data_IF_441526435725
#
_entry.id   IF_441526435725
#
_cell.length_a   1.000
_cell.length_b   1.000
_cell.length_c   1.000
_cell.angle_alpha   90.00
_cell.angle_beta   90.00
_cell.angle_gamma   90.00
#
_symmetry.space_group_name_H-M   'P 1'
#
loop_
_entity.id
_entity.type
_entity.pdbx_description
1 polymer ?
#
# COMPACT_ATOMS: atom_id res chain seq x y z
N UNK A 1 18.24 -24.76 33.66
CA UNK A 1 18.18 -23.03 32.88
C UNK A 1 17.74 -23.68 31.39
N UNK A 2 16.79 -23.46 31.38
CA UNK A 2 16.04 -23.35 30.05
C UNK A 2 15.01 -23.19 29.43
N UNK A 3 14.72 -21.51 30.68
CA UNK A 3 13.43 -20.90 30.56
C UNK A 3 13.62 -19.32 29.91
N UNK A 4 15.27 -19.09 29.94
CA UNK A 4 15.53 -17.85 29.59
C UNK A 4 15.63 -17.91 27.93
N UNK A 5 15.73 -18.95 27.09
CA UNK A 5 15.92 -19.18 25.37
C UNK A 5 14.84 -18.60 24.92
N UNK A 6 13.24 -18.93 25.76
CA UNK A 6 12.34 -18.22 24.68
C UNK A 6 11.74 -16.75 24.72
N UNK A 7 12.42 -15.97 25.86
CA UNK A 7 11.80 -14.76 25.78
C UNK A 7 12.63 -13.97 24.89
N UNK A 8 13.98 -14.62 24.10
CA UNK A 8 14.96 -13.63 23.34
C UNK A 8 14.12 -14.07 21.68
N UNK A 9 12.94 -15.06 21.44
CA UNK A 9 12.31 -15.24 20.39
C UNK A 9 10.95 -14.56 19.64
N UNK A 10 10.86 -13.64 21.38
CA UNK A 10 9.33 -13.39 21.06
C UNK A 10 9.81 -11.97 20.90
N UNK A 11 11.18 -11.30 20.95
CA UNK A 11 11.36 -9.92 20.83
C UNK A 11 11.45 -9.42 19.80
N UNK A 12 11.69 -10.58 18.20
CA UNK A 12 11.83 -9.77 17.06
C UNK A 12 10.05 -9.26 16.47
N UNK A 13 8.93 -9.34 16.87
CA UNK A 13 7.83 -9.13 16.80
C UNK A 13 7.58 -7.70 16.84
N UNK A 14 8.50 -6.66 17.58
CA UNK A 14 8.00 -5.35 17.79
C UNK A 14 9.11 -4.38 16.96
N UNK A 15 9.64 -4.44 15.59
CA UNK A 15 9.28 -3.08 14.45
C UNK A 15 7.81 -3.38 13.94
N UNK A 16 7.24 -2.08 13.81
CA UNK A 16 6.73 -1.41 12.88
C UNK A 16 8.03 -0.61 12.50
N UNK A 17 8.87 -1.41 11.54
CA UNK A 17 9.59 -1.03 10.85
C UNK A 17 8.84 -0.10 9.65
N UNK A 18 9.31 1.37 10.00
CA UNK A 18 8.60 2.18 8.26
C UNK A 18 9.48 1.18 7.23
N UNK A 19 9.47 0.72 6.42
CA UNK A 19 9.89 -0.09 5.48
C UNK A 19 9.77 1.34 4.89
N UNK A 20 10.99 1.44 4.51
CA UNK A 20 11.45 2.99 3.72
C UNK A 20 11.60 2.59 2.23
N UNK A 21 11.40 2.97 1.09
CA UNK A 21 11.14 2.54 0.29
C UNK A 21 12.16 1.50 -0.40
N UNK A 22 13.43 1.79 0.12
CA UNK A 22 14.66 0.92 -0.48
C UNK A 22 14.28 -1.04 0.41
N UNK A 23 13.44 -0.76 1.49
CA UNK A 23 13.42 -1.89 2.18
C UNK A 23 12.06 -2.81 1.48
N UNK A 24 11.35 -2.03 1.11
CA UNK A 24 10.11 -2.42 0.35
C UNK A 24 10.50 -2.91 -1.22
N UNK A 25 11.32 -2.61 -1.97
CA UNK A 25 12.43 -2.82 -2.95
C UNK A 25 13.05 -3.84 -2.95
N UNK A 26 14.14 -4.11 -1.87
CA UNK A 26 14.52 -5.29 -1.44
C UNK A 26 13.69 -7.27 -1.17
N UNK A 27 12.33 -6.44 -0.52
CA UNK A 27 11.46 -7.30 0.00
C UNK A 27 10.86 -7.91 -1.30
N UNK A 28 10.80 -7.34 -2.43
CA UNK A 28 9.75 -7.85 -3.51
C UNK A 28 11.08 -8.17 -4.62
N UNK A 29 12.46 -7.97 -4.26
CA UNK A 29 13.59 -8.15 -5.45
C UNK A 29 13.27 -7.05 -6.52
N UNK A 30 12.80 -5.59 -6.12
CA UNK A 30 12.88 -4.70 -7.48
C UNK A 30 13.49 -3.54 -7.29
N UNK A 31 14.46 -3.23 -8.67
CA UNK A 31 14.42 -2.04 -8.31
C UNK A 31 13.63 -0.94 -8.74
N UNK A 32 14.41 0.29 -8.51
CA UNK A 32 13.30 1.50 -8.44
C UNK A 32 13.10 2.05 -10.09
N UNK A 33 13.76 1.19 -10.69
CA UNK A 33 13.26 1.44 -12.18
C UNK A 33 12.54 0.97 -13.00
N UNK A 34 12.60 -0.42 -12.32
CA UNK A 34 11.37 -1.77 -12.56
C UNK A 34 9.56 -0.72 -11.75
N UNK A 35 9.85 -0.15 -11.11
CA UNK A 35 8.75 0.74 -10.83
C UNK A 35 7.81 1.22 -11.01
N UNK A 36 9.30 2.74 -11.83
CA UNK A 36 8.97 3.97 -12.59
C UNK A 36 8.95 3.74 -13.87
N UNK A 37 8.95 2.37 -14.62
CA UNK A 37 8.68 1.99 -15.84
C UNK A 37 7.30 1.99 -15.41
N UNK A 38 6.65 1.52 -14.89
CA UNK A 38 4.75 1.19 -15.00
C UNK A 38 4.15 2.81 -14.51
N UNK A 39 3.56 3.00 -15.63
CA UNK A 39 3.06 4.35 -16.04
C UNK A 39 1.61 3.69 -15.38
N UNK A 40 1.07 4.67 -14.54
CA UNK A 40 -0.09 4.58 -13.73
C UNK A 40 -1.51 4.74 -14.14
N UNK A 41 -1.31 4.63 -15.70
CA UNK A 41 -3.06 3.96 -16.69
C UNK A 41 -2.14 2.76 -17.14
N UNK A 42 -1.31 1.71 -16.47
CA UNK A 42 -1.01 0.34 -17.09
C UNK A 42 -2.29 0.31 -16.43
N UNK A 43 -3.45 -0.93 -16.78
CA UNK A 43 -3.94 -2.05 -16.20
C UNK A 43 -3.37 -3.06 -15.14
N UNK A 44 -4.44 -3.21 -14.24
CA UNK A 44 -3.64 -3.76 -12.93
C UNK A 44 -3.49 -5.31 -13.46
N UNK A 45 -4.18 -6.10 -14.40
CA UNK A 45 -3.68 -7.29 -14.59
C UNK A 45 -2.42 -7.16 -15.77
N UNK A 46 -1.81 -6.21 -15.96
CA UNK A 46 -0.80 -6.52 -16.46
C UNK A 46 0.29 -5.74 -15.95
N UNK A 47 -0.06 -5.17 -14.54
CA UNK A 47 1.22 -5.09 -13.58
C UNK A 47 1.94 -6.09 -12.86
N UNK A 48 2.90 -5.93 -12.69
CA UNK A 48 3.99 -7.56 -12.20
C UNK A 48 3.56 -7.37 -10.60
N UNK A 49 3.12 -8.64 -10.13
CA UNK A 49 2.56 -8.70 -8.76
C UNK A 49 3.84 -8.45 -8.01
N UNK A 50 5.25 -8.85 -8.13
CA UNK A 50 5.87 -7.73 -7.27
C UNK A 50 5.52 -6.55 -7.27
N UNK A 51 5.47 -5.82 -8.02
CA UNK A 51 5.12 -4.21 -8.30
C UNK A 51 4.38 -3.71 -7.59
N UNK A 52 3.15 -4.53 -8.01
CA UNK A 52 1.69 -4.44 -7.08
C UNK A 52 2.19 -4.32 -5.04
N UNK A 53 2.69 -5.88 -4.95
CA UNK A 53 3.21 -6.22 -3.63
C UNK A 53 3.85 -5.23 -2.89
N UNK A 54 5.03 -4.41 -3.61
CA UNK A 54 6.04 -3.03 -3.65
C UNK A 54 4.61 -1.92 -3.02
N UNK A 55 3.40 -1.76 -3.72
CA UNK A 55 2.88 -0.77 -3.17
C UNK A 55 1.97 -1.12 -1.66
N UNK A 56 1.57 -2.63 -1.43
CA UNK A 56 1.50 -2.55 -0.32
C UNK A 56 1.90 -2.38 0.54
N UNK A 57 3.63 -2.93 0.40
CA UNK A 57 4.98 -2.63 1.78
C UNK A 57 4.63 -1.09 1.74
N UNK A 58 4.71 -0.26 0.81
CA UNK A 58 4.65 1.44 0.57
C UNK A 58 3.86 1.88 1.85
N UNK A 59 2.48 1.34 2.39
CA UNK A 59 1.64 1.82 2.30
C UNK A 59 1.03 0.92 3.87
N UNK A 60 2.06 0.08 4.17
CA UNK A 60 1.30 -0.78 5.42
C UNK A 60 1.00 -0.65 6.73
N UNK A 61 1.45 0.73 7.17
CA UNK A 61 1.38 1.17 8.34
C UNK A 61 -0.35 2.32 8.16
N UNK A 62 -0.85 2.08 7.05
CA UNK A 62 -2.12 3.03 6.32
C UNK A 62 -3.14 1.34 6.79
N UNK A 63 -2.89 0.51 6.92
CA UNK A 63 -4.49 -0.43 7.08
C UNK A 63 -4.72 -0.76 8.40
N UNK A 64 -5.82 -0.68 8.48
CA UNK A 64 -6.75 -1.35 9.30
C UNK A 64 -6.32 -2.77 9.58
N UNK A 65 -7.50 -3.34 10.76
CA UNK A 65 -7.24 -4.81 11.62
C UNK A 65 -8.59 -5.77 10.13
N UNK A 66 -9.21 -4.80 9.36
CA UNK A 66 -9.95 -5.59 7.87
C UNK A 66 -9.15 -5.64 6.79
N UNK A 67 -7.75 -5.38 7.15
CA UNK A 67 -6.73 -5.55 5.63
C UNK A 67 -7.17 -4.53 5.08
N UNK A 68 -7.80 -3.47 5.05
CA UNK A 68 -8.10 -2.09 3.96
C UNK A 68 -7.43 -0.79 4.48
N UNK A 69 -7.33 0.00 3.75
CA UNK A 69 -6.43 1.02 4.26
C UNK A 69 -7.82 2.12 5.27
N UNK A 70 -7.01 2.38 5.88
CA UNK A 70 -7.68 3.02 7.29
C UNK A 70 -7.65 4.39 7.07
N UNK A 71 -8.28 5.31 7.04
CA UNK A 71 -8.58 6.60 6.56
C UNK A 71 -7.86 7.59 8.05
N UNK A 72 -8.26 6.90 9.43
CA UNK A 72 -7.78 7.40 10.53
C UNK A 72 -6.32 7.34 11.02
N UNK A 73 -5.80 6.23 9.85
CA UNK A 73 -4.26 5.94 10.18
C UNK A 73 -3.72 6.75 9.01
N UNK A 74 -4.32 6.93 8.23
CA UNK A 74 -3.54 7.69 7.43
C UNK A 74 -3.34 9.19 7.71
N UNK A 75 -4.00 9.58 8.96
CA UNK A 75 -4.43 10.84 9.71
C UNK A 75 -3.91 12.33 9.03
N UNK A 76 -2.74 12.98 9.32
CA UNK A 76 -2.77 14.58 8.88
C UNK A 76 -1.70 14.26 7.45
N UNK A 77 -1.57 13.19 6.97
CA UNK A 77 -0.69 12.96 5.49
C UNK A 77 -1.27 13.31 4.51
N UNK A 78 -0.83 14.54 3.95
CA UNK A 78 -1.51 15.00 2.70
C UNK A 78 -1.87 16.05 2.61
N UNK A 79 -2.83 16.41 1.81
CA UNK A 79 -3.49 17.86 1.55
C UNK A 79 -5.26 17.02 1.61
N UNK A 80 -5.58 18.14 1.60
CA UNK A 80 -7.49 18.31 2.25
C UNK A 80 -7.95 17.26 0.90
N UNK A 81 -7.37 17.84 -0.37
CA UNK A 81 -7.80 17.07 -1.94
C UNK A 81 -7.27 15.74 -2.17
N UNK A 82 -5.92 15.46 -1.50
CA UNK A 82 -5.54 14.39 -1.61
C UNK A 82 -6.77 12.95 -0.55
N UNK A 83 -6.95 13.62 0.47
CA UNK A 83 -7.61 13.07 1.50
C UNK A 83 -8.96 12.49 0.94
N UNK A 84 -9.52 13.67 0.29
CA UNK A 84 -10.87 13.22 0.03
C UNK A 84 -10.76 12.57 -1.32
N UNK A 85 -9.89 12.69 -2.55
CA UNK A 85 -9.93 11.77 -3.59
C UNK A 85 -9.20 9.79 -3.04
N UNK A 86 -8.60 9.82 -1.79
CA UNK A 86 -8.24 8.81 -0.73
C UNK A 86 -9.83 8.14 -0.72
N UNK A 87 -10.67 8.69 0.14
CA UNK A 87 -12.11 8.35 0.37
C UNK A 87 -12.77 8.02 -0.78
N UNK A 88 -12.60 8.73 -1.95
CA UNK A 88 -13.59 8.23 -3.21
C UNK A 88 -13.03 7.15 -3.58
N UNK A 89 -11.72 6.95 -4.05
CA UNK A 89 -10.96 5.39 -4.30
C UNK A 89 -11.09 4.34 -3.69
N UNK A 90 -11.52 4.91 -2.32
CA UNK A 90 -11.57 3.58 -0.85
C UNK A 90 -13.10 3.05 -1.10
N UNK A 91 -14.10 3.79 -1.82
CA UNK A 91 -15.24 3.96 -1.76
C UNK A 91 -15.37 3.23 -3.32
N UNK A 92 -15.06 3.01 -3.90
CA UNK A 92 -14.79 2.49 -5.43
C UNK A 92 -14.34 0.98 -4.63
N UNK A 93 -13.45 0.73 -4.29
CA UNK A 93 -12.39 -0.68 -4.20
C UNK A 93 -12.91 -1.60 -3.25
N UNK A 94 -13.34 -0.71 -1.57
CA UNK A 94 -13.24 -1.60 -0.66
C UNK A 94 -14.54 -2.71 -0.45
N UNK A 95 -15.74 -2.43 -1.48
CA UNK A 95 -16.69 -3.66 -1.84
C UNK A 95 -16.28 -4.29 -2.57
N UNK A 96 -15.18 -4.86 -3.14
CA UNK A 96 -14.63 -5.78 -4.05
C UNK A 96 -13.96 -6.69 -3.43
N UNK A 97 -14.73 -7.94 -3.18
CA UNK A 97 -14.42 -9.09 -2.37
C UNK A 97 -13.34 -10.00 -2.65
N UNK A 98 -13.44 -9.72 -4.66
CA UNK A 98 -12.26 -11.12 -5.29
C UNK A 98 -10.99 -9.96 -5.97
N UNK A 99 -10.59 -9.60 -5.17
CA UNK A 99 -9.44 -8.19 -5.12
C UNK A 99 -8.24 -8.98 -4.72
N UNK A 100 -7.00 -9.42 -5.24
CA UNK A 100 -5.94 -9.70 -4.70
C UNK A 100 -5.54 -8.86 -3.61
N UNK A 101 -4.68 -9.94 -2.37
CA UNK A 101 -3.98 -8.82 -1.46
C UNK A 101 -3.11 -7.89 -1.92
N UNK A 102 -2.51 -7.51 -3.17
CA UNK A 102 -1.95 -6.67 -3.43
C UNK A 102 -2.54 -5.63 -4.45
N UNK A 103 -3.31 -6.81 -5.60
CA UNK A 103 -4.46 -5.38 -6.43
C UNK A 103 -4.56 -4.62 -5.46
N UNK A 104 -5.48 -4.66 -4.55
CA UNK A 104 -6.46 -3.37 -3.77
C UNK A 104 -4.84 -2.05 -3.91
N UNK A 105 -3.75 -2.59 -2.72
CA UNK A 105 -3.23 -1.41 -2.67
C UNK A 105 -2.66 -0.84 -3.61
N UNK A 106 -2.33 -1.53 -5.09
CA UNK A 106 -1.93 -0.90 -5.95
C UNK A 106 -2.90 -0.26 -7.20
N UNK A 107 -4.54 -0.71 -6.97
CA UNK A 107 -5.40 0.20 -7.19
C UNK A 107 -6.18 1.46 -6.60
N UNK A 108 -5.73 1.47 -5.33
CA UNK A 108 -5.79 2.36 -4.03
C UNK A 108 -5.08 3.70 -4.61
N UNK A 109 -3.41 3.28 -4.95
CA UNK A 109 -2.28 4.42 -4.93
C UNK A 109 -2.95 4.94 -6.31
N UNK A 110 -3.12 4.05 -7.89
CA UNK A 110 -3.59 3.99 -8.70
C UNK A 110 -4.25 5.65 -9.11
N UNK A 111 -5.90 5.19 -8.12
CA UNK A 111 -6.95 5.80 -8.67
C UNK A 111 -6.45 7.48 -7.76
N UNK A 112 -5.57 7.40 -6.63
CA UNK A 112 -5.22 8.98 -5.95
C UNK A 112 -4.27 9.58 -7.01
N UNK A 113 -3.54 8.74 -7.75
CA UNK A 113 -2.62 9.50 -8.76
C UNK A 113 -3.24 10.07 -10.30
N UNK A 114 -3.97 9.49 -10.38
CA UNK A 114 -5.58 9.74 -11.47
C UNK A 114 -5.83 10.50 -10.93
N UNK A 115 -6.56 10.77 -9.93
CA UNK A 115 -7.60 11.92 -9.60
C UNK A 115 -6.89 13.06 -9.34
N UNK A 116 -5.34 12.72 -8.52
CA UNK A 116 -4.60 13.96 -8.77
C UNK A 116 -4.13 14.65 -10.19
N UNK A 117 -3.87 13.94 -10.54
CA UNK A 117 -3.45 14.42 -12.50
C UNK A 117 -4.56 14.91 -13.24
N UNK A 118 -6.00 14.53 -12.76
CA UNK A 118 -6.73 15.13 -13.53
C UNK A 118 -7.76 15.90 -13.13
N UNK A 119 -7.12 16.37 -11.74
CA UNK A 119 -8.12 17.40 -11.34
C UNK A 119 -9.52 17.48 -11.04
N UNK A 120 -10.39 15.88 -11.13
CA UNK A 120 -11.32 15.79 -11.30
C UNK A 120 -11.90 13.95 -11.10
N UNK A 121 -12.51 14.15 -10.04
CA UNK A 121 -12.97 12.71 -9.68
C UNK A 121 -13.62 11.87 -10.65
N UNK A 122 -13.36 11.20 -11.50
CA UNK A 122 -13.85 10.46 -12.32
C UNK A 122 -14.26 9.00 -11.19
N UNK A 123 -15.67 9.08 -11.19
CA UNK A 123 -16.85 7.79 -11.04
C UNK A 123 -16.80 7.14 -11.75
#
# INVERSE_FOLDING_TARGET
MKVVLWICLISMWQFPCCLGAQDCLKLHNLTSAEVETVAPSTPVSEVPLAVKCYSRCMIDEYFGEDGKIDLQRVGSRGTEREHTFLAHCKQQFDGVTDLDRCDYPYLMLQCLFTGKASGTIVS
#
